data_IF_832529181589
#
_entry.id   IF_832529181589
#
_cell.length_a   1.000
_cell.length_b   1.000
_cell.length_c   1.000
_cell.angle_alpha   90.00
_cell.angle_beta   90.00
_cell.angle_gamma   90.00
#
_symmetry.space_group_name_H-M   'P 1'
#
loop_
_entity.id
_entity.type
_entity.pdbx_description
1 polymer ?
#
# COMPACT_ATOMS: atom_id res chain seq x y z
N UNK A 1 3.58 1.10 2.39
CA UNK A 1 3.87 0.21 4.06
C UNK A 1 5.45 0.58 4.31
N UNK A 2 5.05 1.46 5.26
CA UNK A 2 6.84 1.52 6.32
C UNK A 2 6.56 0.18 7.86
N UNK A 3 6.07 -0.78 7.66
CA UNK A 3 5.18 -1.31 8.63
C UNK A 3 5.21 -0.28 10.19
N UNK A 4 5.60 -1.01 11.21
CA UNK A 4 5.89 0.11 12.45
C UNK A 4 6.67 1.36 12.33
N UNK A 5 7.54 1.56 11.21
CA UNK A 5 8.69 1.99 11.33
C UNK A 5 10.02 1.85 11.88
N UNK A 6 10.34 0.80 12.01
CA UNK A 6 11.61 -0.05 12.19
C UNK A 6 12.54 0.54 13.19
N UNK A 7 11.50 0.75 14.68
CA UNK A 7 12.44 1.04 15.43
C UNK A 7 11.33 1.59 16.84
N UNK A 8 12.36 2.55 17.71
CA UNK A 8 11.81 3.68 18.44
C UNK A 8 11.62 5.13 17.19
N UNK A 9 11.66 6.36 18.21
CA UNK A 9 11.04 7.59 17.44
C UNK A 9 12.44 8.06 16.82
N UNK A 10 13.38 7.77 16.83
CA UNK A 10 15.10 7.89 16.29
C UNK A 10 14.74 7.08 14.92
N UNK A 11 14.30 5.71 14.74
CA UNK A 11 14.43 5.16 13.78
C UNK A 11 13.20 5.57 12.61
N UNK A 12 11.63 5.89 13.40
CA UNK A 12 10.84 6.45 12.80
C UNK A 12 11.25 7.51 11.95
N UNK A 13 12.14 8.47 12.51
CA UNK A 13 12.41 9.54 11.99
C UNK A 13 13.08 9.58 11.09
N UNK A 14 14.54 8.77 11.12
CA UNK A 14 14.89 8.47 10.04
C UNK A 14 14.43 8.11 8.48
N UNK A 15 13.19 7.18 9.08
CA UNK A 15 12.40 6.21 7.75
C UNK A 15 11.92 7.46 7.27
N UNK A 16 10.94 8.31 7.83
CA UNK A 16 10.74 9.44 7.37
C UNK A 16 10.69 10.13 5.87
N UNK A 17 12.14 10.95 7.07
CA UNK A 17 13.28 11.55 5.93
C UNK A 17 13.75 10.68 5.22
N UNK A 18 14.18 9.44 4.86
CA UNK A 18 14.58 8.56 3.96
C UNK A 18 13.54 8.32 2.98
N UNK A 19 12.17 7.81 3.33
CA UNK A 19 11.06 7.95 2.02
C UNK A 19 10.72 9.31 1.51
N UNK A 20 10.98 10.36 1.90
CA UNK A 20 10.90 11.88 1.71
C UNK A 20 11.91 12.04 0.46
N UNK A 21 12.93 11.61 0.86
CA UNK A 21 14.58 12.15 0.22
C UNK A 21 14.81 10.90 -1.18
N UNK A 22 13.66 9.81 -1.00
CA UNK A 22 13.60 9.40 -2.25
C UNK A 22 12.77 9.46 -3.37
N UNK A 23 11.83 10.35 -3.22
CA UNK A 23 11.04 11.02 -3.93
C UNK A 23 9.44 10.25 -3.56
N UNK A 24 9.05 9.56 -2.34
CA UNK A 24 7.76 9.20 -2.18
C UNK A 24 6.75 10.01 -1.66
N UNK A 25 5.46 10.04 -1.88
CA UNK A 25 4.83 11.26 -2.02
C UNK A 25 3.99 10.46 -0.32
N UNK A 26 4.00 8.90 -0.01
CA UNK A 26 2.70 8.92 1.45
C UNK A 26 3.58 7.62 1.70
N UNK A 27 3.61 7.37 2.76
CA UNK A 27 3.64 6.20 3.85
C UNK A 27 2.47 5.88 4.82
N UNK A 28 1.84 4.83 5.11
CA UNK A 28 0.98 4.26 6.22
C UNK A 28 2.14 3.60 7.05
N UNK A 29 2.12 3.97 8.47
CA UNK A 29 2.29 2.86 10.01
C UNK A 29 1.30 2.47 10.22
N UNK A 30 1.78 1.39 11.17
CA UNK A 30 0.60 0.00 11.58
C UNK A 30 0.47 0.32 13.57
N UNK A 31 -0.07 -0.44 13.76
CA UNK A 31 0.19 0.18 15.24
C UNK A 31 0.15 -1.27 15.75
N UNK A 32 0.18 -2.41 15.24
CA UNK A 32 0.94 -3.84 15.14
C UNK A 32 2.40 -3.59 16.55
N UNK A 33 2.57 -4.46 17.09
CA UNK A 33 3.76 -4.83 17.91
C UNK A 33 4.82 -5.37 16.34
N UNK A 34 6.31 -4.93 17.34
CA UNK A 34 7.71 -5.01 16.42
C UNK A 34 7.28 -5.93 15.54
N UNK A 35 7.25 -7.60 16.09
CA UNK A 35 6.75 -9.24 15.40
C UNK A 35 5.40 -9.06 14.52
N UNK A 36 5.38 -8.46 13.98
CA UNK A 36 3.97 -8.49 13.33
C UNK A 36 3.59 -9.32 12.30
N UNK A 37 2.26 -9.20 11.67
CA UNK A 37 1.85 -10.63 11.09
C UNK A 37 0.61 -9.82 9.79
N UNK A 38 0.48 -10.24 8.64
CA UNK A 38 -0.28 -9.67 7.52
C UNK A 38 -1.76 -9.40 8.39
N UNK A 39 -2.29 -8.26 8.18
CA UNK A 39 -3.60 -7.98 8.55
C UNK A 39 -4.76 -8.83 8.32
N UNK A 40 -4.50 -9.96 7.18
CA UNK A 40 -6.07 -11.06 7.39
C UNK A 40 -5.72 -12.09 8.01
N UNK A 41 -4.24 -12.35 8.47
CA UNK A 41 -4.61 -13.71 9.50
C UNK A 41 -4.29 -13.41 10.78
N UNK A 42 -4.83 -14.52 11.59
CA UNK A 42 -4.96 -14.45 13.05
C UNK A 42 -3.99 -14.39 13.78
N UNK A 43 -3.84 -14.06 15.43
CA UNK A 43 -2.93 -13.64 16.52
C UNK A 43 -2.64 -12.55 15.96
N UNK A 44 -2.82 -11.42 15.35
CA UNK A 44 -2.43 -9.91 15.61
C UNK A 44 -2.50 -9.31 16.93
N UNK A 45 -1.20 -8.73 17.29
CA UNK A 45 -1.36 -8.09 18.28
C UNK A 45 -1.06 -6.88 18.31
N UNK A 46 -1.90 -5.52 18.70
CA UNK A 46 -1.88 -4.28 18.97
C UNK A 46 -1.09 -3.40 19.57
N UNK A 47 -0.04 -2.36 20.03
CA UNK A 47 0.55 -1.96 20.75
C UNK A 47 -1.00 -1.24 21.75
N UNK A 48 -0.37 -0.56 22.69
CA UNK A 48 -1.33 0.39 23.32
C UNK A 48 -1.98 1.50 22.97
N UNK A 49 -2.69 2.25 22.23
CA UNK A 49 -2.71 3.39 22.10
C UNK A 49 -1.67 4.68 21.71
N UNK A 50 -1.67 4.82 23.13
CA UNK A 50 -0.59 5.74 23.45
C UNK A 50 1.06 5.34 22.75
N UNK A 51 1.29 4.43 22.94
CA UNK A 51 2.52 4.11 21.67
C UNK A 51 2.38 4.34 20.66
N UNK A 52 1.33 3.88 19.24
CA UNK A 52 1.17 4.61 18.35
C UNK A 52 0.75 5.50 18.06
N UNK A 53 0.40 6.96 19.17
CA UNK A 53 -0.16 8.23 19.13
C UNK A 53 1.71 8.89 19.09
N UNK A 54 2.55 7.76 19.79
CA UNK A 54 3.60 8.37 20.08
C UNK A 54 4.72 8.27 18.63
N UNK A 55 4.24 7.12 17.67
CA UNK A 55 4.84 6.73 16.44
C UNK A 55 4.35 7.73 15.64
N UNK A 56 3.00 8.11 15.89
CA UNK A 56 2.30 8.92 14.77
C UNK A 56 3.20 10.68 15.24
N UNK A 57 3.49 10.95 16.11
CA UNK A 57 3.80 11.93 16.69
C UNK A 57 5.51 12.40 16.26
N UNK A 58 6.07 10.98 16.33
CA UNK A 58 7.07 10.29 15.74
C UNK A 58 7.66 10.91 14.27
N UNK A 59 6.88 10.27 13.51
CA UNK A 59 6.47 10.14 11.91
C UNK A 59 6.29 12.11 11.45
N UNK A 60 5.68 12.78 12.52
CA UNK A 60 4.67 14.37 11.77
C UNK A 60 6.08 15.33 12.29
N UNK A 61 7.00 14.90 13.21
CA UNK A 61 7.87 15.87 13.51
C UNK A 61 9.17 15.65 12.44
N UNK A 62 9.11 14.64 12.11
CA UNK A 62 10.14 14.24 10.91
C UNK A 62 9.68 14.88 9.69
N UNK A 63 8.85 14.97 9.64
CA UNK A 63 8.69 15.78 8.44
C UNK A 63 8.90 16.40 7.46
N UNK A 64 9.88 17.03 6.20
CA UNK A 64 10.26 17.57 5.83
C UNK A 64 10.25 18.26 4.62
N UNK A 65 9.09 17.66 4.06
CA UNK A 65 8.27 17.94 2.93
C UNK A 65 6.73 18.39 3.54
N UNK A 66 6.31 19.39 3.38
CA UNK A 66 4.49 19.37 4.19
C UNK A 66 4.26 19.29 2.73
N UNK A 67 3.98 18.77 1.96
CA UNK A 67 3.53 17.67 0.90
C UNK A 67 3.73 16.03 1.11
N UNK A 68 4.24 15.73 2.23
CA UNK A 68 3.95 14.15 2.42
C UNK A 68 3.36 14.07 3.41
N UNK A 69 2.46 12.71 2.93
CA UNK A 69 1.21 12.36 3.59
C UNK A 69 1.86 10.94 4.43
N UNK A 70 1.54 11.53 5.94
CA UNK A 70 1.45 10.29 7.13
C UNK A 70 -0.40 9.24 7.30
N UNK A 71 0.21 8.19 6.88
CA UNK A 71 -0.99 7.62 7.07
C UNK A 71 -1.75 6.56 8.25
N UNK A 72 -2.37 6.69 9.18
CA UNK A 72 -2.15 5.63 10.33
C UNK A 72 -2.92 4.66 9.55
N UNK A 73 -2.52 3.32 10.21
CA UNK A 73 -3.03 2.06 9.99
C UNK A 73 -3.18 1.29 11.32
N UNK A 74 -5.14 1.14 11.12
CA UNK A 74 -5.16 0.53 12.52
C UNK A 74 -5.57 -1.29 12.51
N UNK A 75 -5.00 -2.42 12.72
CA UNK A 75 -5.55 -3.65 12.51
C UNK A 75 -6.29 -3.85 13.89
N UNK A 76 -6.68 -2.65 15.06
CA UNK A 76 -7.45 -2.79 16.17
C UNK A 76 -8.74 -3.87 16.20
N UNK A 77 -9.81 -3.33 15.08
CA UNK A 77 -11.09 -4.03 14.32
C UNK A 77 -11.20 -5.48 14.78
N UNK A 78 -10.16 -5.85 14.10
CA UNK A 78 -10.38 -7.47 14.09
C UNK A 78 -10.00 -7.97 15.69
N UNK A 79 -9.10 -7.31 16.57
CA UNK A 79 -8.66 -7.64 18.31
C UNK A 79 -9.63 -6.96 18.84
N UNK A 80 -9.69 -5.83 19.33
CA UNK A 80 -10.83 -5.21 20.17
C UNK A 80 -12.22 -4.73 19.53
N UNK A 81 -12.49 -5.06 18.51
CA UNK A 81 -13.93 -4.54 17.74
C UNK A 81 -13.94 -3.02 17.05
N UNK A 82 -15.02 -2.56 16.32
CA UNK A 82 -15.12 -1.66 15.49
C UNK A 82 -15.04 -0.26 16.53
N UNK A 83 -15.32 -0.12 17.66
CA UNK A 83 -15.39 1.36 18.02
C UNK A 83 -14.47 1.49 18.63
N UNK A 84 -13.63 0.24 19.16
CA UNK A 84 -12.15 0.50 20.11
C UNK A 84 -11.57 0.67 18.66
N UNK A 85 -11.72 -0.05 17.63
CA UNK A 85 -10.35 0.90 16.50
C UNK A 85 -10.91 2.23 16.53
N UNK A 86 -12.05 2.76 16.00
CA UNK A 86 -12.54 4.68 15.42
C UNK A 86 -11.86 5.13 17.22
N UNK A 87 -11.79 4.70 18.07
CA UNK A 87 -11.07 6.04 19.34
C UNK A 87 -9.88 5.66 18.80
N UNK A 88 -9.16 4.95 18.37
CA UNK A 88 -7.80 4.57 18.24
C UNK A 88 -7.52 5.62 16.98
N UNK A 89 -8.03 5.31 15.80
CA UNK A 89 -8.03 5.98 14.73
C UNK A 89 -8.06 7.82 14.92
N UNK A 90 -9.12 7.97 15.49
CA UNK A 90 -9.18 9.34 16.24
C UNK A 90 -8.30 10.09 17.12
N UNK A 91 -7.70 9.25 17.82
CA UNK A 91 -6.38 9.80 18.47
C UNK A 91 -5.60 9.62 17.87
N UNK A 92 -5.54 8.86 16.72
CA UNK A 92 -4.09 9.34 15.74
C UNK A 92 -4.66 10.33 14.72
N UNK A 93 -5.49 10.52 13.80
CA UNK A 93 -5.85 12.20 13.80
C UNK A 93 -5.16 12.92 14.85
N UNK A 94 -5.53 12.83 15.77
CA UNK A 94 -5.19 13.98 16.60
C UNK A 94 -3.96 14.36 16.97
N UNK A 95 -2.67 12.96 17.15
CA UNK A 95 -1.31 13.02 16.94
C UNK A 95 -0.93 13.33 15.45
N UNK A 96 -1.88 13.96 14.74
CA UNK A 96 -1.32 14.43 13.11
C UNK A 96 -0.93 13.39 12.13
N UNK A 97 -2.17 12.07 12.26
CA UNK A 97 -2.14 11.72 11.09
C UNK A 97 -2.65 11.81 9.93
N UNK A 98 -2.64 12.37 9.11
CA UNK A 98 -3.31 13.01 7.81
C UNK A 98 -4.17 12.07 7.08
N UNK A 99 -4.10 10.63 7.15
CA UNK A 99 -5.19 9.77 6.48
C UNK A 99 -5.52 8.82 7.28
N UNK A 100 -6.56 7.83 7.36
CA UNK A 100 -6.72 6.43 8.08
C UNK A 100 -6.70 5.32 7.13
N UNK A 101 -6.03 4.10 7.49
CA UNK A 101 -6.21 2.77 6.89
C UNK A 101 -6.95 2.03 7.79
N UNK A 102 -7.75 1.65 7.56
CA UNK A 102 -8.64 0.78 8.81
C UNK A 102 -8.73 -0.42 8.26
N UNK A 103 -7.51 -1.55 8.96
CA UNK A 103 -7.66 -2.99 8.46
C UNK A 103 -9.05 -3.72 8.63
N UNK A 104 -9.08 -5.00 7.47
CA UNK A 104 -9.92 -5.75 7.43
C UNK A 104 -11.49 -5.36 7.99
N UNK A 105 -12.09 -4.43 7.15
CA UNK A 105 -13.53 -3.69 7.15
C UNK A 105 -14.07 -5.35 6.45
N UNK A 106 -15.33 -5.48 7.14
CA UNK A 106 -16.23 -6.45 6.40
C UNK A 106 -17.44 -5.82 5.78
N UNK A 107 -17.80 -4.64 6.00
CA UNK A 107 -19.05 -4.44 5.43
C UNK A 107 -18.51 -2.96 4.99
N UNK A 108 -19.73 -2.37 4.40
CA UNK A 108 -19.39 -1.05 3.68
C UNK A 108 -20.08 0.23 5.11
N UNK A 109 -21.07 -0.36 6.40
CA UNK A 109 -21.62 0.56 6.81
C UNK A 109 -20.17 0.85 8.56
N UNK A 110 -19.04 -0.39 8.02
CA UNK A 110 -17.61 -0.30 9.21
C UNK A 110 -17.10 1.04 8.32
N UNK A 111 -17.25 1.27 6.98
CA UNK A 111 -16.12 2.31 6.48
C UNK A 111 -17.21 3.40 6.47
N UNK A 112 -18.30 3.40 6.27
CA UNK A 112 -19.16 4.64 6.92
C UNK A 112 -18.95 5.19 8.21
N UNK A 113 -18.87 4.56 9.51
CA UNK A 113 -18.59 5.06 10.55
C UNK A 113 -17.08 5.55 11.19
N UNK A 114 -16.18 4.82 10.45
CA UNK A 114 -14.89 5.39 10.14
C UNK A 114 -14.75 6.74 9.75
N UNK A 115 -15.27 6.77 8.55
CA UNK A 115 -15.28 7.84 7.70
C UNK A 115 -15.91 9.01 8.58
N UNK A 116 -16.58 8.78 8.81
CA UNK A 116 -18.15 10.06 9.99
C UNK A 116 -17.11 10.13 10.73
N UNK A 117 -16.30 9.21 11.43
CA UNK A 117 -15.74 9.96 12.72
C UNK A 117 -14.70 10.53 12.77
N UNK A 118 -13.45 9.73 12.01
CA UNK A 118 -12.21 10.09 11.90
C UNK A 118 -11.80 11.63 10.85
N UNK A 119 -12.97 11.62 10.06
CA UNK A 119 -13.11 13.08 9.25
C UNK A 119 -11.94 13.99 7.71
N UNK A 120 -11.05 12.74 7.89
CA UNK A 120 -9.82 12.88 7.24
C UNK A 120 -9.96 11.38 6.38
N UNK A 121 -9.60 11.82 5.12
CA UNK A 121 -9.46 10.75 4.26
C UNK A 121 -9.02 9.11 4.70
N UNK A 122 -9.83 8.21 4.16
CA UNK A 122 -9.91 6.76 4.49
C UNK A 122 -9.45 5.88 3.26
N UNK A 123 -8.85 4.95 3.54
CA UNK A 123 -8.31 3.54 1.97
C UNK A 123 -9.24 2.53 2.77
N UNK A 124 -9.47 1.97 2.02
CA UNK A 124 -9.98 0.37 1.69
C UNK A 124 -9.02 -0.21 0.94
N UNK A 125 -8.21 -1.49 1.58
CA UNK A 125 -7.55 -2.62 1.70
C UNK A 125 -8.47 -3.44 0.60
N UNK A 126 -8.61 -3.70 -0.62
CA UNK A 126 -9.28 -4.75 -1.49
C UNK A 126 -7.92 -5.98 -1.57
N UNK A 127 -7.56 -6.52 -1.01
CA UNK A 127 -6.71 -7.47 -0.87
C UNK A 127 -7.54 -9.11 -1.57
N UNK A 128 -7.35 -9.70 -2.62
CA UNK A 128 -7.76 -11.11 -2.38
C UNK A 128 -7.19 -11.96 -1.50
N UNK A 129 -8.49 -13.16 -1.31
CA UNK A 129 -8.17 -14.33 -0.41
C UNK A 129 -7.90 -13.14 0.61
N UNK A 130 -8.26 -12.65 1.23
CA UNK A 130 -8.80 -12.01 3.05
C UNK A 130 -10.16 -12.42 3.35
N UNK A 131 -10.59 -11.57 4.37
CA UNK A 131 -11.90 -11.36 4.63
C UNK A 131 -12.85 -10.33 3.98
N UNK A 132 -12.13 -9.23 3.75
CA UNK A 132 -12.62 -7.97 3.06
C UNK A 132 -13.46 -8.86 1.94
N UNK A 133 -14.96 -8.14 1.70
CA UNK A 133 -15.71 -8.20 0.30
C UNK A 133 -14.70 -7.80 -0.64
N UNK A 134 -14.68 -8.07 -2.29
CA UNK A 134 -14.60 -7.24 -3.19
C UNK A 134 -15.53 -6.49 -3.25
N UNK A 135 -15.66 -5.26 -2.84
CA UNK A 135 -16.53 -3.95 -2.94
C UNK A 135 -15.75 -2.82 -4.24
N UNK A 136 -16.96 -2.91 -5.29
CA UNK A 136 -17.05 -1.60 -6.22
C UNK A 136 -16.08 -0.81 -6.01
N UNK A 137 -15.68 0.63 -6.94
CA UNK A 137 -15.25 1.85 -6.18
C UNK A 137 -16.81 2.28 -6.49
N UNK A 138 -17.67 2.15 -6.86
CA UNK A 138 -19.12 2.66 -6.61
C UNK A 138 -19.55 2.56 -5.01
N UNK A 139 -19.61 1.16 -4.63
CA UNK A 139 -20.01 0.89 -3.63
C UNK A 139 -19.17 1.53 -2.46
N UNK A 140 -17.86 1.93 -2.98
CA UNK A 140 -16.55 2.12 -1.39
C UNK A 140 -17.12 3.89 -1.86
N UNK A 141 -17.40 4.78 -2.45
CA UNK A 141 -17.56 5.64 -3.14
C UNK A 141 -18.74 6.43 -2.64
N UNK A 142 -19.90 5.36 -2.38
CA UNK A 142 -20.74 5.63 -1.69
C UNK A 142 -20.96 5.42 0.03
N UNK A 143 -19.84 4.56 0.09
CA UNK A 143 -19.39 4.26 1.72
C UNK A 143 -19.03 5.97 2.28
N UNK A 144 -18.33 7.06 1.45
CA UNK A 144 -17.68 8.02 1.46
C UNK A 144 -15.91 7.71 1.89
N UNK A 145 -15.02 5.95 1.17
CA UNK A 145 -14.14 6.02 1.02
C UNK A 145 -13.31 6.93 0.00
N UNK A 146 -12.26 7.01 -0.29
CA UNK A 146 -11.73 8.09 -0.39
C UNK A 146 -10.40 7.54 -1.69
N UNK A 147 -10.01 6.15 -1.13
CA UNK A 147 -8.72 5.35 -1.48
C UNK A 147 -9.02 3.72 -1.54
N UNK A 148 -8.94 3.39 -2.73
CA UNK A 148 -9.54 1.74 -3.01
C UNK A 148 -8.09 1.24 -3.40
N UNK A 149 -7.21 0.45 -2.83
CA UNK A 149 -6.12 -0.09 -2.50
C UNK A 149 -6.25 -1.45 -2.97
N UNK A 150 -5.17 -1.78 -4.22
CA UNK A 150 -5.29 -3.27 -4.86
C UNK A 150 -4.16 -3.51 -4.91
N UNK A 151 -3.31 -3.93 -3.44
CA UNK A 151 -2.00 -4.04 -3.24
C UNK A 151 -1.13 -4.95 -3.78
N UNK A 152 -2.31 -6.22 -4.45
CA UNK A 152 -1.37 -8.04 -4.57
C UNK A 152 -2.01 -8.68 -5.83
N UNK A 153 -3.20 -8.08 -6.23
CA UNK A 153 -3.65 -8.33 -7.40
C UNK A 153 -2.40 -8.56 -8.76
N UNK A 154 -1.59 -7.33 -9.15
CA UNK A 154 -0.63 -7.46 -10.34
C UNK A 154 0.53 -8.70 -10.08
N UNK A 155 0.85 -8.24 -9.05
CA UNK A 155 2.07 -9.10 -8.80
C UNK A 155 1.32 -11.22 -8.47
N UNK A 156 0.27 -11.29 -8.16
CA UNK A 156 -0.32 -12.28 -8.03
C UNK A 156 -0.51 -12.98 -9.28
N UNK A 157 -1.16 -12.22 -10.48
CA UNK A 157 -1.28 -12.57 -12.23
C UNK A 157 -0.09 -12.93 -12.21
N UNK A 158 0.98 -12.00 -12.05
CA UNK A 158 2.32 -12.65 -12.97
C UNK A 158 2.74 -13.77 -12.38
N UNK A 159 3.14 -14.02 -11.05
CA UNK A 159 3.50 -15.18 -10.55
C UNK A 159 2.34 -16.36 -11.25
N UNK A 160 1.36 -16.50 -11.73
CA UNK A 160 0.72 -17.34 -11.83
C UNK A 160 0.73 -18.19 -13.24
N UNK A 161 1.09 -16.21 -14.47
CA UNK A 161 1.90 -16.31 -15.45
C UNK A 161 3.03 -17.23 -15.21
N UNK A 162 3.96 -16.45 -14.82
CA UNK A 162 5.61 -17.29 -14.69
C UNK A 162 4.99 -18.79 -14.41
N UNK A 163 4.32 -19.35 -13.44
CA UNK A 163 4.72 -20.69 -13.33
C UNK A 163 3.91 -21.02 -14.53
N UNK A 164 3.21 -20.91 -15.15
CA UNK A 164 2.57 -21.43 -16.44
C UNK A 164 3.60 -22.08 -17.07
N UNK A 165 4.27 -20.63 -17.36
CA UNK A 165 6.19 -20.57 -18.28
C UNK A 165 6.59 -21.62 -17.83
N UNK A 166 6.78 -21.74 -16.69
CA UNK A 166 7.80 -22.98 -16.03
C UNK A 166 7.53 -24.49 -16.21
N UNK A 167 6.01 -24.29 -16.20
CA UNK A 167 5.63 -25.45 -15.79
C UNK A 167 5.35 -26.71 -17.98
N UNK A 168 5.33 -25.28 -18.10
CA UNK A 168 5.29 -25.62 -20.10
C UNK A 168 6.35 -26.31 -20.45
N UNK A 169 7.56 -25.09 -20.24
CA UNK A 169 9.05 -25.11 -21.23
C UNK A 169 9.30 -26.73 -20.23
N UNK A 170 9.33 -27.01 -18.75
CA UNK A 170 9.58 -28.69 -18.10
C UNK A 170 9.39 -29.64 -19.32
N UNK A 171 7.75 -29.67 -19.29
CA UNK A 171 6.96 -30.78 -19.31
C UNK A 171 7.35 -30.97 -21.39
N UNK A 172 7.16 -29.91 -22.19
CA UNK A 172 7.56 -29.70 -23.64
C UNK A 172 8.61 -29.54 -24.26
N UNK A 173 9.72 -29.21 -23.46
CA UNK A 173 11.34 -28.83 -23.61
C UNK A 173 11.12 -27.32 -24.64
N UNK A 174 9.94 -26.78 -24.65
CA UNK A 174 9.90 -25.94 -25.65
C UNK A 174 8.87 -24.79 -25.16
N UNK A 175 8.68 -23.60 -25.76
CA UNK A 175 7.65 -22.40 -24.82
C UNK A 175 6.88 -22.04 -26.16
N UNK A 176 6.84 -23.06 -27.39
CA UNK A 176 6.11 -22.73 -28.58
C UNK A 176 4.71 -22.28 -28.30
N UNK A 177 3.96 -23.17 -27.40
CA UNK A 177 2.30 -22.88 -27.15
C UNK A 177 2.06 -22.32 -26.33
N UNK A 178 2.71 -21.31 -25.24
CA UNK A 178 2.61 -20.25 -24.72
C UNK A 178 2.78 -19.09 -24.86
N UNK A 179 3.83 -18.56 -26.40
CA UNK A 179 3.58 -17.49 -26.52
C UNK A 179 2.49 -16.02 -27.19
N UNK A 180 1.68 -16.57 -27.20
CA UNK A 180 0.36 -15.81 -27.32
C UNK A 180 -0.09 -15.52 -25.26
N UNK A 181 0.62 -16.02 -24.69
CA UNK A 181 0.27 -15.70 -23.59
C UNK A 181 1.29 -14.26 -23.03
N UNK A 182 2.28 -14.22 -23.73
CA UNK A 182 3.62 -13.49 -23.47
C UNK A 182 3.52 -12.14 -23.71
N UNK A 183 4.31 -11.45 -23.13
CA UNK A 183 4.46 -9.62 -23.75
C UNK A 183 5.06 -9.55 -24.52
N UNK A 184 5.11 -9.14 -25.49
CA UNK A 184 5.79 -9.07 -26.90
C UNK A 184 6.96 -7.74 -26.63
N UNK A 185 7.89 -7.90 -27.49
CA UNK A 185 8.92 -7.23 -27.03
C UNK A 185 8.88 -5.87 -27.56
N UNK A 186 7.57 -5.12 -28.67
CA UNK A 186 7.03 -4.30 -28.86
C UNK A 186 6.27 -3.69 -27.74
N UNK A 187 5.64 -4.08 -27.26
CA UNK A 187 4.73 -4.20 -26.03
C UNK A 187 5.63 -3.54 -24.53
N UNK A 188 6.63 -4.12 -24.66
CA UNK A 188 7.66 -3.85 -23.79
C UNK A 188 8.69 -2.80 -23.65
N UNK A 189 8.81 -2.23 -25.42
CA UNK A 189 9.29 -1.01 -25.78
C UNK A 189 8.78 -0.01 -25.66
N UNK A 190 7.39 -0.13 -25.44
CA UNK A 190 6.55 0.97 -25.32
C UNK A 190 6.33 1.57 -24.20
N UNK A 191 6.42 -0.12 -23.08
CA UNK A 191 6.36 0.77 -20.82
C UNK A 191 7.67 1.73 -21.11
N UNK A 192 8.86 0.79 -21.48
CA UNK A 192 9.95 1.85 -21.11
C UNK A 192 10.43 2.61 -21.93
N UNK A 193 9.51 3.25 -22.40
CA UNK A 193 9.95 4.63 -24.01
C UNK A 193 11.30 4.37 -24.53
N UNK A 194 11.28 2.85 -25.06
CA UNK A 194 12.99 2.68 -25.58
C UNK A 194 13.70 3.85 -26.85
N UNK A 195 11.96 3.86 -27.21
CA UNK A 195 12.77 4.79 -28.61
C UNK A 195 13.09 5.92 -28.56
N UNK A 196 12.57 6.34 -27.49
CA UNK A 196 12.80 7.81 -26.59
C UNK A 196 14.20 8.05 -26.79
N UNK A 197 14.88 7.17 -26.48
CA UNK A 197 16.41 7.27 -26.15
C UNK A 197 17.34 7.01 -27.30
N UNK A 198 16.70 6.23 -28.61
CA UNK A 198 17.36 6.05 -29.56
C UNK A 198 17.19 7.63 -30.35
N UNK A 199 16.01 8.01 -30.08
CA UNK A 199 15.91 9.13 -30.87
C UNK A 199 16.35 10.48 -30.77
N UNK A 200 17.00 10.76 -28.94
CA UNK A 200 17.85 11.36 -28.14
C UNK A 200 19.43 11.15 -28.55
N UNK A 201 19.35 10.36 -28.61
CA UNK A 201 21.10 9.81 -28.90
C UNK A 201 21.79 10.45 -30.68
N UNK A 202 20.42 9.83 -31.58
CA UNK A 202 20.15 10.47 -33.03
C UNK A 202 20.31 11.81 -33.04
N UNK A 203 19.46 12.58 -32.41
CA UNK A 203 19.68 14.28 -32.13
C UNK A 203 20.70 14.91 -31.82
N UNK A 204 21.75 14.31 -30.61
CA UNK A 204 22.89 14.75 -29.80
C UNK A 204 23.66 13.62 -31.27
N UNK A 205 23.85 13.43 -31.90
CA UNK A 205 25.12 12.86 -32.32
C UNK A 205 25.07 12.22 -34.11
N UNK A 206 23.54 12.77 -34.64
CA UNK A 206 23.74 12.84 -36.29
C UNK A 206 24.21 14.27 -36.83
N UNK A 207 25.03 15.16 -35.98
CA UNK A 207 25.38 16.17 -36.87
C UNK A 207 27.08 16.27 -36.59
N UNK A 208 27.73 15.38 -36.45
CA UNK A 208 28.82 14.59 -36.38
C UNK A 208 29.38 14.02 -37.55
N UNK A 209 29.04 13.99 -38.50
CA UNK A 209 29.54 13.18 -40.36
C UNK A 209 29.27 14.77 -41.15
#
# INVERSE_FOLDING_TARGET
DIDTGWGGAFNIARTIRSFINVGVAAVHMEDQVGQKRCGHRPGKEVVPKEEMVDRVKAAVDARTDPGFVIMARTDAAAVEGIDAAIERACAYVEAGADMIFPEAMRTLDDYRKFKAAVKVPILANLTEFGTTPFFTTDELREAGVDIALYCCGAYRAMNKAALNFYETVRREGTQKNIIDTLQTREELYDFLGYHAYEDKLDALFSKLS
#
